data_IF_786800244493
#
_entry.id   IF_786800244493
#
_cell.length_a   1.000
_cell.length_b   1.000
_cell.length_c   1.000
_cell.angle_alpha   90.00
_cell.angle_beta   90.00
_cell.angle_gamma   90.00
#
_symmetry.space_group_name_H-M   'P 1'
#
loop_
_entity.id
_entity.type
_entity.pdbx_description
1 polymer ?
#
# COMPACT_ATOMS: atom_id res chain seq x y z
N UNK A 1 -5.69 -10.33 -9.39
CA UNK A 1 -5.71 -10.52 -7.67
C UNK A 1 -6.02 -9.70 -6.64
N UNK A 2 -6.78 -9.67 -5.85
CA UNK A 2 -6.88 -8.39 -4.38
C UNK A 2 -6.06 -8.43 -3.38
N UNK A 3 -5.28 -8.12 -3.16
CA UNK A 3 -4.62 -7.33 -1.76
C UNK A 3 -5.60 -6.04 -1.01
N UNK A 4 -5.68 -7.03 -0.10
CA UNK A 4 -6.33 -6.04 1.40
C UNK A 4 -4.97 -5.43 2.55
N UNK A 5 -4.99 -4.49 2.12
CA UNK A 5 -4.25 -3.66 3.16
C UNK A 5 -5.02 -3.19 4.28
N UNK A 6 -5.23 -3.83 5.73
CA UNK A 6 -5.15 -3.00 7.10
C UNK A 6 -3.98 -2.18 7.43
N UNK A 7 -4.92 -0.77 7.63
CA UNK A 7 -3.69 0.17 8.22
C UNK A 7 -3.88 0.09 9.70
N UNK A 8 -3.20 -0.03 10.67
CA UNK A 8 -2.90 0.20 12.57
C UNK A 8 -2.95 1.57 12.52
N UNK A 9 -4.04 1.92 13.38
CA UNK A 9 -4.00 3.48 14.26
C UNK A 9 -2.93 4.23 14.20
N UNK A 10 -1.78 3.67 14.16
CA UNK A 10 -0.48 4.96 14.56
C UNK A 10 0.19 5.36 13.16
N UNK A 11 -0.20 4.87 12.31
CA UNK A 11 -0.03 5.66 10.85
C UNK A 11 -0.83 6.70 10.57
N UNK A 12 -1.72 6.81 11.54
CA UNK A 12 -2.61 8.19 11.03
C UNK A 12 -3.83 7.62 10.38
N UNK A 13 -5.23 7.98 10.29
CA UNK A 13 -5.84 7.73 9.96
C UNK A 13 -5.57 8.28 8.35
N UNK A 14 -5.08 6.98 7.38
CA UNK A 14 -5.08 7.14 5.83
C UNK A 14 -6.49 7.60 5.50
N UNK A 15 -6.73 8.67 4.56
CA UNK A 15 -7.50 9.41 3.99
C UNK A 15 -7.56 9.23 2.74
N UNK A 16 -6.25 8.96 2.09
CA UNK A 16 -6.35 8.82 0.38
C UNK A 16 -5.12 8.05 0.08
N UNK A 17 -5.01 7.44 -0.82
CA UNK A 17 -4.48 6.40 -1.30
C UNK A 17 -3.63 6.46 -2.61
N UNK A 18 -2.57 6.47 -2.98
CA UNK A 18 -2.13 7.02 -4.16
C UNK A 18 -1.53 5.67 -4.88
N UNK A 19 -1.66 5.18 -5.72
CA UNK A 19 -1.26 4.09 -6.76
C UNK A 19 -0.79 4.34 -8.09
N UNK A 20 0.59 3.88 -8.12
CA UNK A 20 1.34 4.06 -9.81
C UNK A 20 1.76 2.21 -10.05
N UNK A 21 0.96 1.81 -11.07
CA UNK A 21 1.33 0.84 -11.60
C UNK A 21 2.55 0.92 -12.84
N UNK A 22 3.38 0.09 -12.66
CA UNK A 22 4.34 -0.43 -13.43
C UNK A 22 4.36 -2.22 -14.07
N UNK A 23 4.93 -2.53 -14.84
CA UNK A 23 4.46 -4.09 -15.38
C UNK A 23 4.77 -5.10 -14.28
N UNK A 24 5.74 -4.92 -13.57
CA UNK A 24 5.70 -5.90 -12.66
C UNK A 24 5.68 -5.31 -11.15
N UNK A 25 5.29 -3.83 -10.89
CA UNK A 25 5.86 -3.83 -9.50
C UNK A 25 4.80 -2.48 -9.37
N UNK A 26 4.12 -2.34 -7.98
CA UNK A 26 3.07 -1.46 -7.88
C UNK A 26 3.25 -0.49 -6.65
N UNK A 27 3.25 0.64 -6.75
CA UNK A 27 3.78 1.96 -5.88
C UNK A 27 2.75 2.22 -5.33
N UNK A 28 3.03 2.46 -3.99
CA UNK A 28 1.58 2.83 -3.09
C UNK A 28 2.11 3.74 -1.75
N UNK A 29 1.33 5.55 -2.31
CA UNK A 29 1.64 5.98 -1.24
C UNK A 29 0.22 6.10 -0.42
N UNK A 30 0.65 6.29 1.52
CA UNK A 30 -1.11 6.56 1.95
C UNK A 30 -0.49 8.13 2.64
N UNK A 31 -1.27 8.97 2.40
CA UNK A 31 -1.64 9.95 2.70
C UNK A 31 -2.25 9.88 4.08
N UNK A 32 -1.52 10.73 5.08
CA UNK A 32 -2.06 10.95 6.21
C UNK A 32 -3.51 12.22 6.53
N UNK A 33 -4.60 12.50 6.61
CA UNK A 33 -5.34 13.60 7.26
C UNK A 33 -4.22 14.46 7.72
N UNK A 34 -3.85 15.06 6.74
CA UNK A 34 -2.81 16.38 7.39
C UNK A 34 -4.54 17.85 7.34
N UNK A 35 -4.73 17.89 8.63
CA UNK A 35 -5.16 19.36 8.89
C UNK A 35 -6.65 19.80 9.38
N UNK A 36 -7.31 19.89 10.80
CA UNK A 36 -8.10 20.87 11.37
C UNK A 36 -9.71 19.93 11.59
N UNK A 37 -9.77 18.98 11.31
CA UNK A 37 -10.92 17.90 11.90
C UNK A 37 -10.79 16.85 12.13
N UNK A 38 -10.38 16.25 13.69
CA UNK A 38 -10.60 14.93 14.24
C UNK A 38 -11.69 14.22 14.30
N UNK A 39 -12.10 14.50 12.87
CA UNK A 39 -13.51 13.52 12.67
C UNK A 39 -13.03 12.09 11.66
N UNK A 40 -13.32 11.14 12.15
CA UNK A 40 -13.16 9.81 11.52
C UNK A 40 -14.08 9.39 10.51
N UNK A 41 -14.69 10.85 9.90
CA UNK A 41 -15.12 10.95 8.33
C UNK A 41 -14.60 10.70 7.81
N UNK A 42 -14.40 9.62 7.09
CA UNK A 42 -13.66 9.60 5.74
C UNK A 42 -12.38 8.76 5.91
N UNK A 43 -12.41 8.39 7.18
CA UNK A 43 -10.96 7.15 6.91
C UNK A 43 -11.06 5.97 6.90
N UNK A 44 -10.42 5.50 6.15
CA UNK A 44 -10.62 3.84 5.85
C UNK A 44 -9.62 3.14 6.59
N UNK A 45 -9.93 1.89 7.70
CA UNK A 45 -8.94 1.28 7.87
C UNK A 45 -8.46 0.33 7.28
N UNK A 46 -8.74 -0.04 6.07
CA UNK A 46 -8.89 -1.11 4.81
C UNK A 46 -8.81 -0.32 3.32
N UNK A 47 -7.76 -0.91 2.80
CA UNK A 47 -7.67 -0.87 1.50
C UNK A 47 -7.95 -1.93 0.56
N UNK A 48 -8.74 -2.19 -0.45
CA UNK A 48 -8.51 -3.20 -1.10
C UNK A 48 -8.05 -2.58 -2.84
N UNK A 49 -6.83 -3.47 -3.12
CA UNK A 49 -6.13 -2.97 -4.20
C UNK A 49 -6.29 -4.42 -5.18
N UNK A 50 -6.39 -3.92 -6.59
CA UNK A 50 -6.24 -4.63 -7.52
C UNK A 50 -4.97 -4.71 -8.12
N UNK A 51 -4.41 -6.49 -7.89
CA UNK A 51 -2.98 -6.31 -8.62
C UNK A 51 -3.10 -7.34 -10.22
N UNK A 52 -2.60 -6.78 -11.03
CA UNK A 52 -1.68 -7.09 -12.46
C UNK A 52 -1.44 -8.74 -11.65
N UNK A 53 -1.76 -9.42 -12.97
CA UNK A 53 -1.28 -10.72 -13.09
C UNK A 53 -0.05 -11.00 -13.03
N UNK A 54 0.84 -10.03 -13.46
CA UNK A 54 2.03 -10.17 -13.55
C UNK A 54 2.59 -9.27 -12.27
N UNK A 55 2.23 -8.67 -12.12
CA UNK A 55 2.82 -7.92 -10.63
C UNK A 55 3.70 -8.83 -9.39
N UNK A 56 4.37 -8.53 -9.53
CA UNK A 56 5.51 -9.49 -8.71
C UNK A 56 6.11 -8.56 -7.55
N UNK A 57 6.09 -7.35 -7.38
CA UNK A 57 7.00 -6.76 -6.10
C UNK A 57 5.77 -5.26 -6.09
N UNK A 58 5.63 -4.92 -4.73
CA UNK A 58 5.21 -4.18 -4.18
C UNK A 58 5.50 -3.22 -3.03
N UNK A 59 6.05 -1.78 -3.90
CA UNK A 59 6.68 -0.92 -3.10
C UNK A 59 5.89 -0.19 -2.05
N UNK A 60 6.14 0.31 -0.73
CA UNK A 60 5.93 1.54 0.09
C UNK A 60 6.37 2.60 -0.01
N UNK A 61 5.97 4.14 -0.04
CA UNK A 61 6.49 5.17 0.08
C UNK A 61 7.04 5.21 1.61
N UNK A 62 8.40 5.52 2.05
CA UNK A 62 8.47 5.65 3.16
C UNK A 62 8.70 7.15 3.61
N UNK A 63 8.55 8.38 2.83
CA UNK A 63 9.06 9.38 3.02
C UNK A 63 9.96 10.45 1.87
N UNK A 64 10.36 11.37 1.97
CA UNK A 64 11.21 11.96 1.37
C UNK A 64 11.68 11.39 -0.34
N UNK A 65 10.94 11.22 -1.03
CA UNK A 65 10.89 10.55 -2.44
C UNK A 65 11.11 9.15 -2.25
N UNK A 66 11.35 8.48 -1.33
CA UNK A 66 11.94 7.07 -0.88
C UNK A 66 10.49 5.93 -1.30
N UNK A 67 10.70 5.01 -1.72
CA UNK A 67 9.78 3.95 -2.08
C UNK A 67 10.58 2.31 -1.59
N UNK A 68 10.42 1.64 -0.64
CA UNK A 68 10.39 0.57 0.26
C UNK A 68 10.07 -0.94 -0.48
N UNK A 69 10.38 -2.11 -0.84
CA UNK A 69 9.94 -2.79 -0.94
C UNK A 69 9.36 -3.85 0.32
N UNK A 70 7.92 -4.19 -0.13
CA UNK A 70 7.58 -4.54 1.22
C UNK A 70 7.05 -6.22 1.22
N UNK A 71 6.47 -6.39 -0.36
CA UNK A 71 5.91 -7.53 -0.54
C UNK A 71 6.72 -7.69 -2.00
N UNK A 72 7.48 -9.26 -1.98
CA UNK A 72 7.37 -9.42 -3.44
C UNK A 72 7.16 -11.20 -3.15
N UNK A 73 6.19 -11.43 -4.72
CA UNK A 73 6.12 -12.78 -4.82
C UNK A 73 7.05 -13.58 -5.81
N UNK A 74 6.72 -14.70 -4.79
CA UNK A 74 8.26 -15.84 -4.68
C UNK A 74 7.61 -16.55 -6.07
N UNK A 75 8.39 -16.38 -7.64
CA UNK A 75 8.74 -17.32 -8.33
C UNK A 75 8.22 -18.74 -8.35
N UNK A 76 8.61 -19.18 -7.60
CA UNK A 76 8.39 -20.31 -7.89
C UNK A 76 6.88 -21.71 -7.22
N UNK A 77 5.94 -20.55 -5.86
CA UNK A 77 5.36 -20.53 -4.99
C UNK A 77 4.21 -19.98 -5.53
N UNK A 78 4.48 -18.90 -6.53
CA UNK A 78 3.46 -17.69 -6.68
C UNK A 78 2.94 -16.99 -5.55
N UNK A 79 3.55 -17.29 -4.25
CA UNK A 79 2.67 -16.80 -2.66
C UNK A 79 3.43 -15.13 -2.55
N UNK A 80 3.22 -14.42 -2.12
CA UNK A 80 3.51 -13.15 -1.67
C UNK A 80 4.15 -13.40 -0.24
N UNK A 81 5.23 -12.99 -0.24
CA UNK A 81 6.34 -12.81 1.28
C UNK A 81 6.69 -11.63 1.65
N UNK A 82 6.59 -11.12 2.64
CA UNK A 82 6.96 -9.93 3.34
C UNK A 82 8.40 -9.99 3.30
N UNK A 83 9.22 -8.50 2.24
CA UNK A 83 10.59 -8.47 2.63
C UNK A 83 10.64 -7.51 4.03
N UNK A 84 11.90 -7.87 5.15
CA UNK A 84 11.55 -6.87 6.04
C UNK A 84 12.99 -5.54 6.00
#
# INVERSE_FOLDING_TARGET
MKLNIAISSSIGNARALEIKQGEYNKYITFYSAFGFFNSKFGAKSEYEIELNPSCSEIFFYKGDGEFKLVLQKDETTKEWRLIK
#
